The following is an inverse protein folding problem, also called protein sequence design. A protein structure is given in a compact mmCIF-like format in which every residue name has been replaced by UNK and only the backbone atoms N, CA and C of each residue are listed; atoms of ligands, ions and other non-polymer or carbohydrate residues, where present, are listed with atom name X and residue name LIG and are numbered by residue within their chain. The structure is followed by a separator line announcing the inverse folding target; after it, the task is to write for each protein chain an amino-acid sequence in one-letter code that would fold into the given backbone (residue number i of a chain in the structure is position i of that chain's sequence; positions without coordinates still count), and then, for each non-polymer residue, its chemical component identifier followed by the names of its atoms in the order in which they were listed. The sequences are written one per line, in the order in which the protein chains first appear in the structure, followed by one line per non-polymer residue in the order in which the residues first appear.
data_IF_315709189736
#
_entry.id   IF_315709189736
#
_cell.length_a   1.000
_cell.length_b   1.000
_cell.length_c   1.000
_cell.angle_alpha   90.00
_cell.angle_beta   90.00
_cell.angle_gamma   90.00
#
_symmetry.space_group_name_H-M   'P 1'
#
loop_
_entity.id
_entity.type
_entity.pdbx_description
1 polymer ?
#
# COMPACT_ATOMS: atom_id res chain seq x y z
N UNK A 1 14.78 16.62 17.83
CA UNK A 1 14.66 16.46 16.43
C UNK A 1 13.41 17.10 15.75
N UNK A 2 13.28 18.18 15.22
CA UNK A 2 12.27 18.67 14.35
C UNK A 2 12.05 17.42 13.21
N UNK A 3 10.28 16.90 13.03
CA UNK A 3 10.16 15.98 12.72
C UNK A 3 8.97 16.23 11.76
N UNK A 4 9.30 17.66 11.46
CA UNK A 4 8.38 18.49 10.21
C UNK A 4 9.20 18.77 9.41
N UNK A 5 8.88 18.22 7.63
CA UNK A 5 9.16 18.98 6.63
C UNK A 5 8.90 20.06 6.34
N UNK A 6 9.93 20.43 5.62
CA UNK A 6 10.28 21.82 4.82
C UNK A 6 10.46 22.15 3.37
N UNK A 7 10.20 22.55 2.88
CA UNK A 7 10.73 23.18 1.26
C UNK A 7 10.83 24.91 1.62
N UNK A 8 10.99 25.35 0.44
CA UNK A 8 11.14 26.67 0.46
C UNK A 8 10.61 28.09 1.24
N UNK A 9 9.05 27.45 1.34
CA UNK A 9 8.72 28.62 2.10
C UNK A 9 7.25 28.08 2.96
N UNK A 10 7.49 26.63 3.30
CA UNK A 10 6.73 25.79 4.50
C UNK A 10 7.17 25.18 5.18
N UNK A 11 6.73 24.66 6.47
CA UNK A 11 6.52 23.29 6.92
C UNK A 11 5.79 22.62 6.63
N UNK A 12 5.66 21.92 6.80
CA UNK A 12 4.64 20.57 6.89
C UNK A 12 4.73 19.14 7.57
N UNK A 13 3.92 18.64 7.61
CA UNK A 13 4.02 17.55 8.43
C UNK A 13 2.88 16.13 8.01
N UNK A 14 2.50 15.54 6.81
CA UNK A 14 1.49 14.59 6.18
C UNK A 14 1.98 13.57 6.34
N UNK A 15 1.47 12.80 7.15
CA UNK A 15 1.91 11.04 7.51
C UNK A 15 0.25 10.62 6.86
N UNK A 16 0.24 9.44 6.52
CA UNK A 16 -1.17 8.76 6.00
C UNK A 16 -0.49 7.23 6.14
N UNK A 17 -1.81 6.87 6.53
CA UNK A 17 -1.83 5.37 6.67
C UNK A 17 -2.21 4.76 5.40
N UNK A 18 -1.79 3.89 4.65
CA UNK A 18 -2.43 2.69 3.46
C UNK A 18 -2.69 1.70 4.01
N UNK A 19 -3.77 1.00 3.49
CA UNK A 19 -4.23 -0.46 3.61
C UNK A 19 -4.60 -0.79 2.27
N UNK A 20 -3.63 -1.85 1.77
CA UNK A 20 -4.25 -2.33 0.89
C UNK A 20 -4.41 -3.98 0.63
N UNK A 21 -5.41 -4.73 0.12
CA UNK A 21 -5.34 -6.00 0.35
C UNK A 21 -5.91 -6.42 -1.01
N UNK A 22 -4.95 -7.92 -0.58
CA UNK A 22 -5.46 -8.94 -2.13
C UNK A 22 -6.43 -8.97 -2.59
N UNK A 23 -7.01 -9.42 -3.72
CA UNK A 23 -7.83 -9.52 -3.87
C UNK A 23 -8.40 -10.70 -3.30
N UNK A 24 -9.95 -10.25 -3.21
CA UNK A 24 -10.91 -11.59 -2.54
C UNK A 24 -9.67 -11.76 -0.99
N UNK A 25 -9.22 -11.40 -0.58
CA UNK A 25 -8.13 -11.53 0.68
C UNK A 25 -8.06 -13.35 0.50
N UNK A 26 -7.01 -13.52 -0.96
CA UNK A 26 -6.29 -14.16 -0.64
C UNK A 26 -4.79 -14.73 0.08
N UNK A 27 -4.95 -15.54 0.61
CA UNK A 27 -3.77 -15.58 1.37
C UNK A 27 -2.50 -15.90 0.66
N UNK A 28 -1.48 -15.06 0.00
CA UNK A 28 -0.36 -15.09 -0.62
C UNK A 28 0.51 -13.97 -0.31
N UNK A 29 0.53 -13.66 0.39
CA UNK A 29 1.53 -12.65 0.75
C UNK A 29 2.67 -13.68 2.04
N UNK A 30 3.60 -13.69 1.70
CA UNK A 30 4.88 -14.35 2.94
C UNK A 30 6.18 -13.43 2.85
N UNK A 31 7.09 -13.46 3.79
CA UNK A 31 7.65 -12.65 4.09
C UNK A 31 8.68 -12.54 2.69
N UNK A 32 9.13 -13.10 1.89
CA UNK A 32 9.79 -12.57 0.64
C UNK A 32 8.68 -12.33 -0.59
N UNK A 33 7.85 -12.07 -0.62
CA UNK A 33 6.84 -11.42 -1.61
C UNK A 33 6.39 -10.09 -0.71
N UNK A 34 6.07 -10.25 0.86
CA UNK A 34 6.07 -8.87 1.35
C UNK A 34 7.49 -7.89 0.77
N UNK A 35 8.42 -8.40 1.40
CA UNK A 35 9.82 -7.84 0.97
C UNK A 35 10.18 -7.05 -0.25
N UNK A 36 9.97 -7.93 -1.61
CA UNK A 36 9.83 -7.36 -2.53
C UNK A 36 8.94 -6.46 -3.07
N UNK A 37 7.90 -6.49 -2.37
CA UNK A 37 6.80 -5.69 -2.60
C UNK A 37 6.97 -4.25 -2.09
N UNK A 38 7.99 -4.40 -0.84
CA UNK A 38 8.07 -3.12 -0.36
C UNK A 38 9.20 -2.41 -0.88
N UNK A 39 10.23 -3.42 -1.45
CA UNK A 39 10.99 -2.57 -2.65
C UNK A 39 10.87 -1.86 -3.86
N UNK A 40 9.35 -2.69 -4.66
CA UNK A 40 8.88 -1.82 -5.25
C UNK A 40 8.52 -0.44 -4.56
N UNK A 41 8.04 -0.56 -4.38
CA UNK A 41 7.47 1.05 -3.18
C UNK A 41 8.79 1.56 -3.01
N UNK A 42 9.82 1.48 -2.87
CA UNK A 42 10.97 2.33 -2.70
C UNK A 42 11.28 2.94 -3.66
N UNK A 43 11.23 1.81 -4.60
CA UNK A 43 11.67 2.46 -5.99
C UNK A 43 10.81 3.80 -6.64
N UNK A 44 9.33 3.42 -6.29
CA UNK A 44 8.64 4.05 -7.61
C UNK A 44 8.08 5.42 -6.33
N UNK A 45 8.09 5.22 -4.94
CA UNK A 45 7.88 6.80 -3.83
C UNK A 45 8.43 7.56 -4.09
N UNK A 46 9.97 7.71 -4.46
CA UNK A 46 10.75 8.75 -4.68
C UNK A 46 10.36 9.81 -5.87
N UNK A 47 9.66 9.66 -6.78
CA UNK A 47 9.54 10.46 -8.08
C UNK A 47 8.30 10.64 -7.85
N UNK A 48 7.45 10.76 -6.14
CA UNK A 48 6.04 11.30 -5.74
C UNK A 48 6.22 11.56 -4.74
N UNK A 49 7.74 11.87 -4.16
CA UNK A 49 7.96 12.83 -3.02
C UNK A 49 7.22 12.02 -1.83
N UNK A 50 7.49 10.62 -2.33
CA UNK A 50 6.99 9.86 -0.90
C UNK A 50 8.10 9.39 -0.17
N UNK A 51 7.93 9.17 0.77
CA UNK A 51 8.81 8.60 1.85
C UNK A 51 8.45 7.92 3.02
N UNK A 52 8.55 5.82 2.84
CA UNK A 52 8.43 5.31 3.78
C UNK A 52 8.48 5.60 4.90
N UNK A 53 7.60 5.19 6.10
CA UNK A 53 7.85 4.90 7.46
C UNK A 53 7.99 4.05 7.99
N UNK A 54 7.01 3.42 7.69
CA UNK A 54 6.90 1.45 8.11
C UNK A 54 6.23 0.98 7.24
N UNK A 55 6.50 -0.58 6.77
CA UNK A 55 5.89 -1.48 6.29
C UNK A 55 5.89 -2.86 7.32
N UNK A 56 4.23 -3.12 7.00
CA UNK A 56 3.68 -4.09 7.99
C UNK A 56 2.94 -4.90 6.84
N UNK A 57 2.84 -6.23 7.54
CA UNK A 57 2.00 -7.01 6.58
C UNK A 57 1.43 -8.04 7.11
N UNK A 58 0.57 -8.86 6.50
CA UNK A 58 -0.31 -10.00 6.83
C UNK A 58 -0.60 -10.98 5.79
N UNK A 59 -0.90 -11.94 5.67
CA UNK A 59 -0.94 -12.55 4.19
C UNK A 59 -2.07 -12.26 3.33
N UNK A 60 -2.85 -11.49 3.67
CA UNK A 60 -3.66 -11.03 2.86
C UNK A 60 -3.86 -9.29 2.59
N UNK A 61 -3.45 -8.83 3.54
CA UNK A 61 -2.75 -7.23 3.34
C UNK A 61 -1.70 -6.76 3.55
N UNK A 62 -1.28 -5.39 3.95
CA UNK A 62 -0.07 -4.40 3.63
C UNK A 62 -0.54 -3.79 4.56
N UNK A 63 0.17 -3.04 5.26
CA UNK A 63 -0.35 -1.44 5.98
C UNK A 63 0.70 -0.80 6.37
N UNK A 64 0.73 0.33 5.48
CA UNK A 64 1.87 0.95 5.40
C UNK A 64 1.68 2.32 5.72
N UNK A 65 3.09 2.81 6.51
CA UNK A 65 2.72 4.23 7.27
C UNK A 65 3.85 4.80 5.92
N UNK A 66 3.98 6.15 5.76
CA UNK A 66 4.30 6.73 4.70
C UNK A 66 4.09 8.26 5.09
N UNK A 67 5.22 9.44 4.32
CA UNK A 67 4.77 10.65 4.82
C UNK A 67 5.19 10.95 3.17
N UNK A 68 4.30 11.76 3.14
CA UNK A 68 4.15 12.88 1.59
C UNK A 68 4.52 14.35 1.88
N UNK A 69 4.13 15.25 0.83
CA UNK A 69 4.76 16.48 0.43
C UNK A 69 3.06 17.29 0.16
N UNK A 70 3.11 18.12 0.53
CA UNK A 70 2.07 18.91 0.14
C UNK A 70 1.55 18.49 -1.87
N UNK A 71 2.54 18.93 -2.70
CA UNK A 71 2.47 18.64 -3.83
C UNK A 71 2.57 17.45 -4.58
N UNK A 72 2.25 16.51 -3.62
CA UNK A 72 2.16 15.24 -4.17
C UNK A 72 0.77 14.41 -4.39
N UNK A 73 0.65 13.83 -5.56
CA UNK A 73 -0.60 13.20 -6.38
C UNK A 73 -0.76 11.74 -5.66
N UNK A 74 -1.25 11.32 -4.77
CA UNK A 74 -1.57 10.72 -3.14
C UNK A 74 -2.20 9.73 -4.33
N UNK A 75 -3.27 9.40 -5.06
CA UNK A 75 -3.99 8.48 -6.25
C UNK A 75 -2.61 8.34 -7.05
N UNK A 76 -2.40 9.15 -8.07
CA UNK A 76 -1.70 8.56 -8.78
C UNK A 76 -0.42 7.71 -8.55
N UNK A 77 -0.02 7.98 -7.49
CA UNK A 77 1.17 6.95 -6.65
C UNK A 77 0.74 5.76 -6.27
N UNK A 78 -0.53 5.72 -5.92
CA UNK A 78 -1.11 4.50 -5.20
C UNK A 78 -1.19 3.49 -6.31
N UNK A 79 -1.96 4.30 -7.35
CA UNK A 79 -2.12 3.40 -8.99
C UNK A 79 -1.16 3.18 -9.85
N UNK A 80 -0.21 3.76 -9.76
CA UNK A 80 0.95 3.13 -10.31
C UNK A 80 1.48 2.18 -9.62
N UNK A 81 2.09 2.51 -8.08
CA UNK A 81 2.42 1.06 -7.30
C UNK A 81 1.61 0.07 -7.81
N UNK A 82 0.41 0.02 -7.11
CA UNK A 82 -0.49 -0.95 -7.59
C UNK A 82 -0.04 -1.76 -8.95
N UNK A 83 -0.28 -0.85 -9.93
CA UNK A 83 -0.20 -1.66 -11.23
C UNK A 83 1.08 -2.18 -11.57
N UNK A 84 2.23 -1.74 -11.18
CA UNK A 84 3.32 -2.14 -11.22
C UNK A 84 3.95 -3.41 -10.30
N UNK A 85 3.39 -3.23 -9.07
CA UNK A 85 3.72 -4.00 -8.09
C UNK A 85 2.48 -5.04 -8.47
N UNK A 86 1.45 -5.60 -8.96
CA UNK A 86 0.67 -6.52 -9.53
C UNK A 86 1.63 -7.44 -10.06
N UNK A 87 1.91 -6.64 -11.65
CA UNK A 87 2.69 -7.26 -12.49
C UNK A 87 3.92 -7.90 -11.97
N UNK A 88 4.97 -6.85 -11.44
CA UNK A 88 6.33 -7.77 -11.24
C UNK A 88 5.77 -8.80 -10.19
N UNK A 89 5.01 -8.95 -8.93
CA UNK A 89 4.75 -10.36 -8.24
C UNK A 89 4.39 -11.58 -9.06
N UNK A 90 3.41 -11.04 -9.72
CA UNK A 90 2.78 -12.45 -10.32
C UNK A 90 3.54 -12.75 -11.07
N UNK A 91 4.59 -12.12 -11.62
CA UNK A 91 5.93 -12.48 -12.59
C UNK A 91 6.62 -13.52 -11.74
N UNK A 92 7.39 -13.29 -11.03
CA UNK A 92 8.34 -13.46 -10.21
C UNK A 92 7.90 -14.39 -9.44
N UNK A 93 6.32 -14.37 -9.04
CA UNK A 93 6.05 -15.75 -8.41
C UNK A 93 5.29 -16.59 -8.59
N UNK A 94 5.57 -17.64 -9.04
CA UNK A 94 4.40 -18.45 -10.21
C UNK A 94 3.30 -18.74 -9.21
N UNK A 95 3.43 -19.04 -7.77
CA UNK A 95 2.56 -19.35 -6.91
C UNK A 95 1.31 -18.71 -6.75
N UNK A 96 1.20 -17.01 -6.94
CA UNK A 96 1.22 -15.90 -6.81
C UNK A 96 -0.23 -16.46 -7.99
N UNK A 97 0.33 -16.40 -8.97
CA UNK A 97 -0.79 -16.76 -10.57
C UNK A 97 -1.51 -18.04 -10.22
N UNK A 98 -1.10 -19.28 -9.42
CA UNK A 98 -2.22 -19.77 -9.16
C UNK A 98 -3.26 -19.96 -8.37
N UNK A 99 -3.13 -18.84 -7.47
CA UNK A 99 -4.35 -18.67 -6.49
C UNK A 99 -5.10 -17.31 -6.83
N UNK A 100 -4.46 -16.57 -7.83
CA UNK A 100 -4.88 -15.45 -8.76
C UNK A 100 -5.43 -15.14 -9.74
N UNK A 101 -4.73 -16.32 -10.92
CA UNK A 101 -4.88 -16.44 -12.07
C UNK A 101 -5.02 -15.31 -12.98
N UNK A 102 -6.22 -14.98 -13.48
CA UNK A 102 -6.28 -13.50 -14.24
C UNK A 102 -6.49 -12.50 -13.50
N UNK A 103 -7.26 -12.51 -11.80
CA UNK A 103 -6.83 -11.37 -11.40
C UNK A 103 -6.14 -10.81 -11.20
N UNK A 104 -6.44 -9.67 -10.93
CA UNK A 104 -5.23 -8.62 -9.97
C UNK A 104 -5.02 -8.67 -8.78
N UNK A 105 -3.30 -8.51 -8.58
CA UNK A 105 -2.99 -8.62 -7.26
C UNK A 105 -3.70 -8.35 -6.09
N UNK A 106 -3.84 -6.47 -6.33
CA UNK A 106 -4.74 -6.18 -5.16
C UNK A 106 -6.07 -6.18 -5.26
N UNK A 107 -6.84 -5.38 -4.45
CA UNK A 107 -8.11 -4.84 -4.70
C UNK A 107 -8.13 -4.06 -5.14
N UNK A 108 -9.81 -3.95 -5.79
CA UNK A 108 -9.99 -2.50 -6.55
C UNK A 108 -9.46 -1.11 -5.84
N UNK A 109 -10.20 -0.95 -4.46
CA UNK A 109 -9.84 -0.53 -3.41
C UNK A 109 -8.57 -0.44 -2.69
N UNK A 110 -8.90 0.92 -1.98
CA UNK A 110 -7.54 1.13 -0.76
C UNK A 110 -8.20 1.76 0.15
N UNK A 111 -7.03 1.70 1.55
CA UNK A 111 -7.87 2.47 2.14
C UNK A 111 -6.74 3.36 3.01
N UNK A 112 -7.09 4.61 2.64
CA UNK A 112 -6.29 5.71 2.83
C UNK A 112 -6.49 6.65 4.39
N UNK A 113 -5.73 6.96 5.36
CA UNK A 113 -6.00 7.61 6.04
C UNK A 113 -5.06 8.37 6.74
N UNK A 114 -5.36 9.54 7.58
CA UNK A 114 -4.24 10.13 7.79
C UNK A 114 -3.69 9.63 9.25
N UNK A 115 -2.66 10.58 9.35
CA UNK A 115 -1.93 9.52 10.66
C UNK A 115 -2.21 10.37 11.48
N UNK A 116 -3.12 9.24 13.05
CA UNK A 116 -3.00 9.66 14.32
C UNK A 116 -4.86 9.72 14.42
N UNK A 117 -5.72 9.25 12.86
CA UNK A 117 -7.19 9.45 12.61
C UNK A 117 -7.52 7.84 12.84
N UNK A 118 -6.81 6.73 12.48
CA UNK A 118 -7.23 5.52 12.14
C UNK A 118 -7.80 4.96 13.64
N UNK A 119 -8.92 4.55 13.68
CA UNK A 119 -9.33 3.81 14.68
C UNK A 119 -9.08 2.29 14.19
N UNK A 120 -8.86 1.03 15.19
CA UNK A 120 -7.83 0.26 14.61
C UNK A 120 -9.17 -0.79 14.15
N UNK A 121 -10.58 -0.77 14.93
CA UNK A 121 -11.78 -1.32 14.14
C UNK A 121 -12.26 -0.57 12.56
N UNK A 122 -11.78 0.53 12.44
CA UNK A 122 -12.23 0.98 10.90
C UNK A 122 -11.50 0.41 9.95
N UNK A 123 -10.26 -0.02 10.36
CA UNK A 123 -8.71 -0.87 9.56
C UNK A 123 -9.66 -2.28 9.49
N UNK A 124 -9.56 -2.81 10.75
CA UNK A 124 -10.04 -4.65 10.35
C UNK A 124 -11.41 -4.21 9.69
N UNK A 125 -12.33 -3.27 9.85
CA UNK A 125 -13.44 -3.51 9.09
C UNK A 125 -13.63 -3.53 7.53
N UNK A 126 -13.03 -2.51 7.35
CA UNK A 126 -12.48 -2.53 6.25
C UNK A 126 -11.57 -3.73 5.10
N UNK A 127 -10.84 -4.19 6.01
CA UNK A 127 -10.07 -5.76 5.51
C UNK A 127 -10.80 -6.53 5.71
N UNK A 128 -11.94 -6.95 6.36
CA UNK A 128 -12.61 -7.63 6.10
C UNK A 128 -14.05 -7.48 5.48
N UNK A 129 -13.89 -6.44 5.10
CA UNK A 129 -15.06 -6.47 3.68
C UNK A 129 -14.26 -6.96 2.12
N UNK A 130 -12.92 -6.71 2.37
CA UNK A 130 -12.52 -6.63 1.14
C UNK A 130 -12.44 -8.33 0.87
N UNK A 131 -12.73 -9.31 1.64
CA UNK A 131 -12.76 -10.95 1.80
C UNK A 131 -13.98 -10.82 0.71
N UNK A 132 -14.79 -10.23 0.67
CA UNK A 132 -16.24 -10.22 0.01
C UNK A 132 -16.04 -10.57 -1.37
N UNK A 133 -16.81 -11.39 -2.24
CA UNK A 133 -16.83 -11.69 -3.36
C UNK A 133 -17.85 -10.50 -4.16
N UNK A 134 -18.22 -9.12 -4.83
CA UNK A 134 -18.88 -8.88 -5.16
C UNK A 134 -19.43 -9.73 -6.38
N UNK A 135 -20.76 -9.30 -6.55
CA UNK A 135 -21.46 -10.11 -7.46
C UNK A 135 -22.30 -9.05 -8.51
#
# INVERSE_FOLDING_TARGET
MDKMDHNAHSVYLMYYHLIMVVKYRRKVIDDPISERAKEIWERIAPDYGITLEEWNHDVDHVHVMFRTQPKSELSKFINAYKSASSRLLKKEYPQIRERLWREAFWSQSFCLLTAGGAPIDVIRNYIETQGEKKR
#
